data_IF_394071289243
#
_entry.id   IF_394071289243
#
_cell.length_a   1.000
_cell.length_b   1.000
_cell.length_c   1.000
_cell.angle_alpha   90.00
_cell.angle_beta   90.00
_cell.angle_gamma   90.00
#
_symmetry.space_group_name_H-M   'P 1'
#
loop_
_entity.id
_entity.type
_entity.pdbx_description
1 polymer ?
#
# COMPACT_ATOMS: atom_id res chain seq x y z
N UNK A 1 -3.70 4.23 15.14
CA UNK A 1 -4.42 4.72 13.56
C UNK A 1 -4.48 5.48 12.88
N UNK A 2 -4.71 5.28 11.87
CA UNK A 2 -4.80 6.44 10.90
C UNK A 2 -5.69 7.59 11.22
N UNK A 3 -5.75 8.80 11.19
CA UNK A 3 -6.41 9.92 11.68
C UNK A 3 -7.38 10.70 10.07
N UNK A 4 -7.41 10.20 9.72
CA UNK A 4 -7.57 10.82 8.04
C UNK A 4 -9.19 11.67 8.18
N UNK A 5 -9.20 12.88 7.42
CA UNK A 5 -10.78 13.36 7.72
C UNK A 5 -11.12 13.77 6.34
N UNK A 6 -9.97 13.74 5.32
CA UNK A 6 -10.81 13.63 3.81
C UNK A 6 -9.49 12.50 3.47
N UNK A 7 -10.22 12.44 2.24
CA UNK A 7 -11.37 12.46 1.50
C UNK A 7 -11.97 11.32 2.19
N UNK A 8 -13.50 11.41 2.19
CA UNK A 8 -14.37 10.27 3.34
C UNK A 8 -14.45 9.24 3.04
N UNK A 9 -13.89 8.23 1.74
CA UNK A 9 -13.51 6.93 1.58
C UNK A 9 -11.69 6.14 3.07
N UNK A 10 -11.25 7.48 3.55
CA UNK A 10 -10.38 7.45 4.00
C UNK A 10 -10.83 7.54 5.51
N UNK A 11 -11.38 8.05 5.62
CA UNK A 11 -12.38 8.27 6.96
C UNK A 11 -13.03 7.39 7.39
N UNK A 12 -13.84 6.56 6.54
CA UNK A 12 -14.48 5.22 6.50
C UNK A 12 -13.13 4.02 6.64
N UNK A 13 -11.99 4.13 6.06
CA UNK A 13 -11.06 3.31 6.16
C UNK A 13 -10.66 3.16 7.65
N UNK A 14 -10.46 4.29 8.18
CA UNK A 14 -9.77 4.92 9.54
C UNK A 14 -10.43 4.12 10.56
N UNK A 15 -12.02 4.30 10.56
CA UNK A 15 -13.09 3.57 11.43
C UNK A 15 -12.71 1.70 11.28
N UNK A 16 -12.69 1.87 9.82
CA UNK A 16 -12.62 0.41 9.66
C UNK A 16 -11.29 -0.52 10.22
N UNK A 17 -10.34 -0.01 10.15
CA UNK A 17 -9.10 -0.19 10.85
C UNK A 17 -8.95 -0.36 12.19
N UNK A 18 -9.90 0.59 13.05
CA UNK A 18 -9.88 0.69 14.11
C UNK A 18 -10.79 -0.52 15.17
N UNK A 19 -12.26 -0.73 13.90
CA UNK A 19 -12.76 -2.07 13.74
C UNK A 19 -11.81 -3.10 14.13
N UNK A 20 -11.08 -3.63 12.86
CA UNK A 20 -10.26 -4.06 12.55
C UNK A 20 -9.07 -4.84 13.88
N UNK A 21 -8.72 -3.78 14.39
CA UNK A 21 -8.01 -3.82 15.62
C UNK A 21 -8.70 -4.58 16.69
N UNK A 22 -10.09 -4.31 17.30
CA UNK A 22 -10.24 -3.80 18.55
C UNK A 22 -11.07 -5.67 18.10
N UNK A 23 -11.70 -6.16 16.84
CA UNK A 23 -12.17 -7.23 16.91
C UNK A 23 -11.17 -8.28 15.50
N UNK A 24 -9.86 -8.65 15.74
CA UNK A 24 -9.26 -9.50 14.69
C UNK A 24 -10.07 -10.37 14.30
N UNK A 25 -10.72 -11.48 14.78
CA UNK A 25 -11.65 -12.54 13.95
C UNK A 25 -13.04 -11.98 13.85
N UNK A 26 -13.61 -10.86 13.74
CA UNK A 26 -14.63 -10.63 12.83
C UNK A 26 -14.94 -10.44 11.17
N UNK A 27 -13.58 -10.05 11.13
CA UNK A 27 -13.15 -9.62 9.39
C UNK A 27 -12.43 -10.84 8.82
N UNK A 28 -13.25 -10.98 7.43
CA UNK A 28 -12.68 -12.08 6.37
C UNK A 28 -11.24 -11.58 6.10
N UNK A 29 -10.24 -11.71 5.42
CA UNK A 29 -9.14 -11.78 5.11
C UNK A 29 -9.72 -10.76 3.75
N UNK A 30 -10.32 -11.45 2.88
CA UNK A 30 -11.26 -11.32 1.86
C UNK A 30 -11.89 -9.33 1.68
N UNK A 31 -12.69 -9.47 2.73
CA UNK A 31 -13.16 -8.39 3.32
C UNK A 31 -12.10 -7.24 3.98
N UNK A 32 -11.39 -7.82 4.37
CA UNK A 32 -10.50 -6.90 4.30
C UNK A 32 -9.52 -6.67 3.80
N UNK A 33 -8.97 -6.82 2.71
CA UNK A 33 -8.60 -6.56 1.79
C UNK A 33 -9.77 -5.88 0.13
N UNK A 34 -10.88 -5.85 0.76
CA UNK A 34 -11.70 -5.30 -0.73
C UNK A 34 -11.83 -4.06 0.05
N UNK A 35 -12.15 -3.66 1.42
CA UNK A 35 -11.80 -2.37 1.79
C UNK A 35 -10.80 -1.53 2.07
N UNK A 36 -9.42 -2.41 1.75
CA UNK A 36 -8.64 -1.56 1.76
C UNK A 36 -8.34 -1.12 0.29
N UNK A 37 -8.40 -1.71 -0.73
CA UNK A 37 -8.88 -1.69 -1.94
C UNK A 37 -10.10 -0.75 -2.71
N UNK A 38 -11.01 -0.34 -1.98
CA UNK A 38 -11.97 0.19 -2.16
C UNK A 38 -11.74 1.74 -1.48
N UNK A 39 -10.91 2.06 -0.43
CA UNK A 39 -10.08 3.17 -0.38
C UNK A 39 -9.06 4.11 -1.48
N UNK A 40 -8.95 3.19 -2.43
CA UNK A 40 -8.50 4.15 -3.32
C UNK A 40 -8.78 4.46 -4.43
N UNK A 41 -8.49 5.36 -5.26
CA UNK A 41 -9.21 5.93 -5.64
C UNK A 41 -7.96 6.59 -7.49
N UNK A 42 -9.14 7.03 -8.80
CA UNK A 42 -8.19 7.55 -9.92
C UNK A 42 -7.01 8.52 -9.31
N UNK A 43 -6.10 8.39 -9.63
CA UNK A 43 -5.06 10.04 -9.69
C UNK A 43 -4.20 9.27 -10.83
N UNK A 44 -2.71 10.26 -10.98
CA UNK A 44 -1.57 9.64 -11.33
C UNK A 44 -1.14 8.65 -11.01
N UNK A 45 0.12 7.85 -11.33
CA UNK A 45 0.25 6.81 -10.62
C UNK A 45 1.29 7.06 -9.72
N UNK A 46 1.90 8.36 -9.80
CA UNK A 46 3.01 8.55 -8.58
C UNK A 46 2.36 8.81 -7.47
N UNK A 47 1.06 9.84 -7.64
CA UNK A 47 0.44 10.01 -6.26
C UNK A 47 -0.34 8.93 -5.98
N UNK A 48 -0.79 8.20 -6.23
CA UNK A 48 -1.14 6.88 -6.27
C UNK A 48 -0.74 5.93 -5.58
N UNK A 49 1.44 5.87 -5.46
CA UNK A 49 1.91 5.45 -4.97
C UNK A 49 1.94 5.88 -3.82
N UNK A 50 1.69 7.26 -3.43
CA UNK A 50 2.29 7.82 -2.46
C UNK A 50 0.79 7.83 -1.31
N UNK A 51 -0.33 7.83 -2.02
CA UNK A 51 -1.73 7.33 -1.49
C UNK A 51 -1.45 6.00 -0.88
N UNK A 52 -1.28 4.82 -1.55
CA UNK A 52 -1.03 3.28 -1.50
C UNK A 52 -0.25 2.84 -0.36
N UNK A 53 1.01 3.93 -0.35
CA UNK A 53 1.27 3.53 1.27
C UNK A 53 1.65 3.54 2.37
N UNK A 54 0.65 5.09 2.14
CA UNK A 54 -0.05 5.27 3.34
C UNK A 54 -1.88 4.71 3.59
N UNK A 55 -2.29 4.34 2.72
CA UNK A 55 -3.24 3.23 2.94
C UNK A 55 -2.90 1.70 3.27
N UNK A 56 -1.53 1.38 2.92
CA UNK A 56 -1.96 -0.25 3.08
C UNK A 56 -0.91 0.01 4.24
N UNK A 57 0.13 0.42 4.72
CA UNK A 57 0.94 0.49 5.80
C UNK A 57 0.56 0.14 7.34
N UNK A 58 -0.27 0.85 7.60
CA UNK A 58 -1.55 0.13 8.46
C UNK A 58 -2.04 -1.39 8.37
N UNK A 59 -2.53 -1.20 7.16
CA UNK A 59 -3.04 -2.80 7.00
C UNK A 59 -2.30 -3.59 7.01
N UNK A 60 -0.97 -3.69 6.18
CA UNK A 60 0.68 -4.41 6.23
C UNK A 60 0.50 -4.97 8.30
N UNK A 61 0.35 -3.97 9.13
CA UNK A 61 0.56 -4.03 10.81
C UNK A 61 -0.80 -4.99 11.28
N UNK A 62 -1.72 -4.69 10.74
CA UNK A 62 -3.11 -5.19 11.08
C UNK A 62 -3.63 -6.75 10.85
N UNK A 63 -2.31 -7.31 9.48
CA UNK A 63 -2.70 -8.25 8.94
C UNK A 63 -1.33 -8.35 8.07
N UNK A 64 -0.35 -8.73 8.94
CA UNK A 64 0.94 -8.77 8.39
C UNK A 64 1.08 -10.25 7.16
N UNK A 65 0.20 -11.07 7.38
CA UNK A 65 0.10 -12.69 5.96
C UNK A 65 -0.39 -11.92 4.91
N UNK A 66 -1.16 -11.07 4.72
CA UNK A 66 -1.65 -10.45 3.55
C UNK A 66 -1.20 -9.08 2.94
N UNK A 67 1.01 -8.98 3.59
CA UNK A 67 1.74 -8.11 3.05
C UNK A 67 1.76 -8.18 1.61
N UNK A 68 2.08 -9.39 1.03
CA UNK A 68 1.86 -9.53 -0.36
C UNK A 68 1.23 -9.17 -1.10
N UNK A 69 -0.17 -9.33 -0.72
CA UNK A 69 -1.51 -8.66 -1.50
C UNK A 69 -1.55 -7.30 -1.52
N UNK A 70 -1.34 -6.66 -0.63
CA UNK A 70 -1.31 -5.22 -0.03
C UNK A 70 -0.33 -4.34 -0.91
N UNK A 71 1.07 -5.46 -1.18
CA UNK A 71 2.36 -4.20 -1.80
C UNK A 71 2.37 -4.38 -3.40
N UNK A 72 1.43 -5.39 -3.53
CA UNK A 72 0.96 -5.20 -4.97
C UNK A 72 0.32 -4.21 -6.00
N UNK A 73 -0.77 -3.31 -5.01
CA UNK A 73 -1.33 -1.99 -5.20
C UNK A 73 -0.59 -0.63 -5.67
N UNK A 74 0.69 -0.29 -4.51
CA UNK A 74 1.78 0.35 -4.99
C UNK A 74 2.50 -0.20 -5.90
N UNK A 75 3.32 -1.05 -6.32
CA UNK A 75 3.96 -1.79 -7.14
C UNK A 75 3.49 -1.52 -8.52
N UNK A 76 2.13 -1.95 -8.87
CA UNK A 76 1.27 -1.61 -10.34
C UNK A 76 1.47 -0.74 -10.61
N UNK A 77 1.17 0.62 -9.60
CA UNK A 77 1.00 1.61 -10.08
C UNK A 77 2.81 2.10 -9.74
N UNK A 78 3.95 1.56 -9.93
CA UNK A 78 5.24 2.17 -10.04
C UNK A 78 5.77 1.65 -11.40
N UNK A 79 4.80 0.46 -11.80
CA UNK A 79 5.28 -0.35 -13.66
C UNK A 79 4.77 0.49 -13.91
N UNK A 80 3.03 0.57 -14.54
CA UNK A 80 2.72 1.87 -14.55
C UNK A 80 3.18 3.09 -14.84
N UNK A 81 3.88 3.26 -13.65
CA UNK A 81 4.45 5.25 -13.91
C UNK A 81 6.02 4.69 -14.66
N UNK A 82 6.38 3.84 -15.25
CA UNK A 82 7.54 3.26 -15.91
C UNK A 82 8.28 3.10 -15.19
N UNK A 83 8.64 2.25 -14.10
CA UNK A 83 9.30 1.58 -13.00
C UNK A 83 9.39 0.55 -13.53
N UNK A 84 11.13 -0.33 -14.33
CA UNK A 84 11.34 -1.31 -14.84
C UNK A 84 12.20 -2.35 -13.90
N UNK A 85 12.86 -1.93 -12.83
CA UNK A 85 13.87 -2.01 -11.31
C UNK A 85 13.21 -2.22 -10.53
N UNK A 86 13.30 -3.50 -9.98
CA UNK A 86 12.83 -3.87 -8.54
C UNK A 86 13.86 -3.02 -7.52
N UNK A 87 15.18 -2.68 -7.66
CA UNK A 87 15.64 -2.39 -6.65
C UNK A 87 15.62 -0.69 -5.97
N UNK A 88 14.51 -0.31 -6.87
CA UNK A 88 14.17 0.95 -6.69
C UNK A 88 12.81 0.79 -5.43
N UNK A 89 12.03 -0.15 -5.63
CA UNK A 89 10.73 0.14 -4.94
C UNK A 89 11.02 0.49 -3.53
N UNK A 90 11.77 -0.22 -2.83
CA UNK A 90 11.78 -0.26 -1.94
C UNK A 90 12.40 1.13 -1.09
N UNK A 91 13.56 2.11 -1.84
CA UNK A 91 14.11 3.34 -1.88
C UNK A 91 12.89 4.25 -1.79
N UNK A 92 11.75 4.09 -2.78
CA UNK A 92 10.63 5.01 -2.94
C UNK A 92 9.41 4.77 -1.74
N UNK A 93 9.25 3.68 -1.52
CA UNK A 93 8.47 3.51 -0.12
C UNK A 93 9.32 3.91 0.86
N UNK A 94 9.68 4.41 0.96
CA UNK A 94 10.74 4.81 2.13
C UNK A 94 10.82 6.44 1.95
N UNK A 95 11.03 7.00 0.44
CA UNK A 95 10.75 8.34 0.09
C UNK A 95 9.27 8.60 0.51
N UNK A 96 8.33 7.99 0.31
CA UNK A 96 6.96 8.44 0.46
C UNK A 96 6.45 8.22 1.93
N UNK A 97 7.49 7.71 2.97
CA UNK A 97 7.60 7.84 4.26
C UNK A 97 8.02 8.91 5.10
N UNK A 98 8.65 9.56 4.41
CA UNK A 98 9.82 11.20 4.25
C UNK A 98 9.13 12.44 4.17
N UNK A 99 8.48 12.30 3.02
CA UNK A 99 7.76 13.53 1.88
C UNK A 99 7.27 14.58 2.84
N UNK A 100 7.94 15.62 2.58
CA UNK A 100 7.23 16.95 3.64
C UNK A 100 5.67 17.06 3.24
N UNK A 101 5.65 17.13 2.13
CA UNK A 101 4.04 17.51 1.19
C UNK A 101 4.21 16.29 0.64
N UNK A 102 3.55 15.17 1.56
CA UNK A 102 2.28 13.98 0.72
C UNK A 102 1.38 14.22 -0.22
N UNK A 103 1.32 12.84 -1.06
CA UNK A 103 -0.51 13.17 -1.51
C UNK A 103 -1.23 12.96 -0.34
N UNK A 104 -1.18 11.62 0.13
CA UNK A 104 -1.39 11.81 1.68
C UNK A 104 -0.59 11.09 2.66
N UNK A 105 -1.16 11.71 3.84
CA UNK A 105 -0.78 12.13 4.79
C UNK A 105 -0.37 10.86 5.82
N UNK A 106 0.72 10.10 5.55
CA UNK A 106 0.69 8.49 6.40
C UNK A 106 0.79 8.58 7.95
N UNK A 107 -0.05 7.60 8.40
CA UNK A 107 0.10 7.65 9.85
C UNK A 107 1.03 7.52 10.67
N UNK A 108 1.03 7.72 12.00
CA UNK A 108 2.33 7.53 12.94
C UNK A 108 2.89 5.62 12.79
N UNK A 109 1.86 5.02 12.58
CA UNK A 109 2.09 3.93 12.72
C UNK A 109 2.43 3.14 11.39
N UNK A 110 2.00 3.88 10.22
CA UNK A 110 2.09 3.76 8.92
C UNK A 110 3.68 4.32 8.67
N UNK A 111 4.02 5.12 9.27
CA UNK A 111 5.48 5.93 9.23
C UNK A 111 6.52 4.93 9.86
N UNK A 112 6.10 4.66 10.83
CA UNK A 112 7.07 3.12 11.61
C UNK A 112 7.38 1.66 10.89
N UNK A 113 5.98 1.36 9.96
CA UNK A 113 5.98 0.42 9.13
C UNK A 113 7.10 0.64 8.10
N UNK A 114 6.83 1.81 7.12
CA UNK A 114 7.67 1.66 6.03
C UNK A 114 8.94 2.41 7.05
N UNK A 115 9.35 2.58 7.26
CA UNK A 115 10.51 3.32 8.27
C UNK A 115 11.44 1.62 8.36
N UNK A 116 10.69 1.00 9.31
CA UNK A 116 11.55 0.11 9.96
C UNK A 116 11.35 -1.58 9.67
N UNK A 117 10.28 -1.80 9.02
CA UNK A 117 9.99 -2.90 8.27
C UNK A 117 9.71 -3.20 7.26
N UNK A 118 9.36 -2.43 6.05
CA UNK A 118 9.56 -2.27 4.60
C UNK A 118 11.00 -2.38 4.13
N UNK A 119 12.23 -1.76 4.83
CA UNK A 119 13.32 -1.98 4.00
C UNK A 119 13.75 -3.10 4.14
N UNK A 120 13.00 -4.30 5.23
CA UNK A 120 13.35 -5.86 5.74
C UNK A 120 12.80 -6.90 4.78
N UNK A 121 11.94 -5.98 3.91
CA UNK A 121 10.97 -7.06 2.84
C UNK A 121 11.38 -7.11 1.39
N UNK A 122 12.71 -6.70 1.07
CA UNK A 122 13.40 -6.61 -0.36
C UNK A 122 12.71 -8.10 -1.10
N UNK A 123 13.27 -9.03 -0.47
CA UNK A 123 12.94 -10.25 -1.49
C UNK A 123 11.52 -10.60 -1.50
N UNK A 124 10.91 -10.36 -0.90
CA UNK A 124 8.70 -10.14 -0.70
C UNK A 124 8.71 -9.09 -2.02
N UNK A 125 9.34 -7.59 -1.93
CA UNK A 125 9.17 -6.73 -3.06
C UNK A 125 9.72 -7.38 -4.46
N UNK A 126 10.69 -7.66 -4.29
CA UNK A 126 11.28 -8.20 -5.64
C UNK A 126 10.44 -9.76 -6.12
N UNK A 127 9.99 -10.44 -5.11
CA UNK A 127 9.06 -11.81 -6.01
C UNK A 127 7.69 -10.98 -6.30
N UNK A 128 7.16 -10.16 -5.50
CA UNK A 128 5.67 -9.59 -6.36
C UNK A 128 5.95 -8.65 -7.26
N UNK A 129 7.43 -7.57 -7.57
CA UNK A 129 7.31 -6.48 -8.80
C UNK A 129 7.52 -7.60 -9.71
N UNK A 130 8.47 -8.89 -9.43
CA UNK A 130 8.58 -10.01 -11.09
C UNK A 130 7.35 -10.25 -11.39
N UNK A 131 6.52 -10.62 -10.95
CA UNK A 131 5.20 -11.57 -10.89
C UNK A 131 3.98 -10.18 -11.62
N UNK A 132 4.73 -9.23 -10.99
CA UNK A 132 3.30 -7.44 -11.64
C UNK A 132 3.97 -7.46 -12.68
N UNK A 133 5.11 -7.54 -13.09
CA UNK A 133 6.04 -6.94 -14.42
C UNK A 133 5.63 -7.54 -15.35
N UNK A 134 5.89 -9.31 -15.21
CA UNK A 134 5.31 -9.99 -16.35
C UNK A 134 3.97 -9.95 -16.63
N UNK A 135 3.07 -9.70 -15.73
CA UNK A 135 1.43 -9.97 -15.83
C UNK A 135 1.52 -8.44 -16.55
N UNK A 136 1.67 -7.22 -16.74
CA UNK A 136 1.41 -5.87 -17.36
C UNK A 136 2.41 -6.28 -18.64
N UNK A 137 3.61 -6.76 -19.19
CA UNK A 137 3.88 -7.33 -20.34
C UNK A 137 2.92 -8.27 -20.98
N UNK A 138 2.25 -8.63 -20.58
CA UNK A 138 1.50 -9.90 -21.18
C UNK A 138 0.09 -9.04 -21.03
N UNK A 139 -0.53 -8.41 -20.42
CA UNK A 139 -1.68 -7.55 -21.00
C UNK A 139 -1.43 -6.40 -22.51
N UNK A 140 0.00 -6.36 -22.42
CA UNK A 140 0.59 -5.18 -23.36
C UNK A 140 0.61 -5.94 -24.90
N UNK A 141 0.77 -7.33 -24.68
CA UNK A 141 0.74 -8.04 -25.90
C UNK A 141 -0.75 -8.20 -26.81
N UNK A 142 -1.80 -8.20 -26.00
CA UNK A 142 -3.02 -8.54 -26.41
C UNK A 142 -3.69 -7.11 -27.35
#
# INVERSE_FOLDING_TARGET
MPTWTSPPQLVALAAFYEQAQARPDALSDAAFLDAVKQAHWPTNCWNYVEASFAIIAPACLLRPHLTADLIALPIDAMIAGGLDDAGQVIAIGLACATRSEPYVVPSGEGRRWLTQVWPGLGALVETVFQARLQEALAEDAE
#
